data_IF_104694333682
#
_entry.id   IF_104694333682
#
_cell.length_a   1.000
_cell.length_b   1.000
_cell.length_c   1.000
_cell.angle_alpha   90.00
_cell.angle_beta   90.00
_cell.angle_gamma   90.00
#
_symmetry.space_group_name_H-M   'P 1'
#
loop_
_entity.id
_entity.type
_entity.pdbx_description
1 polymer ?
#
# COMPACT_ATOMS: atom_id res chain seq x y z
N UNK A 1 -23.00 -4.57 -4.61
CA UNK A 1 -23.18 -4.74 -5.95
C UNK A 1 -23.73 -6.39 -6.51
N UNK A 2 -24.33 -6.51 -7.34
CA UNK A 2 -24.26 -8.29 -7.37
C UNK A 2 -23.15 -8.81 -8.41
N UNK A 3 -23.55 -10.08 -8.40
CA UNK A 3 -22.35 -11.07 -9.11
C UNK A 3 -22.70 -10.61 -10.79
N UNK A 4 -24.22 -10.22 -10.84
CA UNK A 4 -24.70 -10.51 -12.69
C UNK A 4 -23.82 -9.27 -12.76
N UNK A 5 -23.71 -7.95 -12.01
CA UNK A 5 -23.04 -7.03 -13.03
C UNK A 5 -21.79 -7.33 -13.00
N UNK A 6 -20.78 -8.34 -12.42
CA UNK A 6 -19.36 -8.43 -12.37
C UNK A 6 -19.04 -9.25 -13.87
N UNK A 7 -20.45 -10.38 -13.78
CA UNK A 7 -20.23 -10.91 -15.35
C UNK A 7 -20.55 -10.35 -16.12
N UNK A 8 -22.05 -9.30 -16.25
CA UNK A 8 -22.24 -8.35 -17.22
C UNK A 8 -20.38 -7.48 -17.82
N UNK A 9 -19.83 -6.99 -16.56
CA UNK A 9 -18.86 -6.18 -16.87
C UNK A 9 -17.45 -7.04 -17.87
N UNK A 10 -17.47 -8.23 -16.91
CA UNK A 10 -16.26 -9.49 -17.82
C UNK A 10 -16.70 -10.01 -19.08
N UNK A 11 -18.02 -9.87 -19.51
CA UNK A 11 -18.54 -10.93 -20.60
C UNK A 11 -18.47 -8.96 -21.76
N UNK A 12 -18.21 -7.97 -21.12
CA UNK A 12 -17.90 -6.74 -22.35
C UNK A 12 -17.20 -6.30 -22.34
N UNK A 13 -15.66 -7.27 -21.37
CA UNK A 13 -14.23 -6.48 -21.41
C UNK A 13 -13.59 -7.93 -22.21
N UNK A 14 -14.26 -9.32 -22.34
CA UNK A 14 -13.67 -10.51 -22.44
C UNK A 14 -13.90 -10.66 -23.96
N UNK A 15 -12.43 -9.99 -25.00
CA UNK A 15 -11.99 -10.10 -26.23
C UNK A 15 -11.33 -9.43 -26.65
N UNK A 16 -10.83 -8.05 -26.22
CA UNK A 16 -10.11 -7.04 -27.52
C UNK A 16 -9.95 -5.59 -26.47
N UNK A 17 -9.96 -5.40 -24.93
CA UNK A 17 -9.89 -4.93 -24.11
C UNK A 17 -8.27 -4.49 -23.94
N UNK A 18 -8.05 -3.40 -24.14
CA UNK A 18 -6.21 -3.01 -23.86
C UNK A 18 -5.68 -3.50 -22.35
N UNK A 19 -6.90 -3.32 -21.21
CA UNK A 19 -6.92 -3.94 -20.02
C UNK A 19 -6.58 -4.77 -19.75
N UNK A 20 -7.34 -6.04 -20.65
CA UNK A 20 -7.49 -7.74 -20.65
C UNK A 20 -5.76 -7.89 -21.41
N UNK A 21 -5.37 -6.74 -22.09
CA UNK A 21 -4.18 -7.24 -22.64
C UNK A 21 -2.84 -6.72 -21.52
N UNK A 22 -2.92 -5.90 -21.49
CA UNK A 22 -2.33 -4.92 -20.02
C UNK A 22 -2.00 -6.08 -18.78
N UNK A 23 -3.04 -6.34 -18.65
CA UNK A 23 -3.57 -6.96 -17.50
C UNK A 23 -2.96 -9.00 -17.41
N UNK A 24 -2.71 -9.07 -18.80
CA UNK A 24 -2.11 -9.93 -19.40
C UNK A 24 -0.98 -10.11 -19.15
N UNK A 25 0.10 -8.86 -19.92
CA UNK A 25 0.90 -9.17 -20.40
C UNK A 25 2.15 -8.17 -19.04
N UNK A 26 1.44 -7.63 -18.20
CA UNK A 26 2.34 -6.68 -17.21
C UNK A 26 2.14 -7.35 -15.49
N UNK A 27 0.84 -8.05 -15.79
CA UNK A 27 0.32 -8.33 -14.57
C UNK A 27 0.27 -9.61 -14.06
N UNK A 28 0.89 -10.78 -15.19
CA UNK A 28 1.25 -11.73 -14.45
C UNK A 28 2.68 -11.88 -14.48
N UNK A 29 3.64 -10.80 -14.32
CA UNK A 29 5.04 -10.75 -14.70
C UNK A 29 5.56 -10.49 -13.01
N UNK A 30 5.06 -10.49 -12.10
CA UNK A 30 5.22 -9.76 -10.46
C UNK A 30 4.83 -11.32 -9.65
N UNK A 31 4.17 -12.05 -10.80
CA UNK A 31 4.00 -13.21 -9.26
C UNK A 31 4.40 -15.00 -10.15
N UNK A 32 5.92 -14.94 -10.56
CA UNK A 32 6.60 -16.07 -10.53
C UNK A 32 7.82 -15.74 -10.11
N UNK A 33 8.21 -16.62 -8.69
CA UNK A 33 9.36 -16.42 -8.43
C UNK A 33 10.13 -17.36 -9.29
N UNK A 34 11.51 -17.11 -9.61
CA UNK A 34 12.74 -17.55 -10.69
C UNK A 34 12.59 -19.56 -9.25
N UNK A 35 12.41 -20.00 -9.90
CA UNK A 35 12.66 -21.15 -8.90
C UNK A 35 14.09 -21.65 -9.76
N UNK A 36 15.38 -21.17 -8.53
CA UNK A 36 16.13 -21.68 -8.77
C UNK A 36 16.44 -23.50 -8.28
N UNK A 37 16.69 -24.24 -9.50
CA UNK A 37 16.59 -25.81 -9.13
C UNK A 37 17.72 -25.50 -7.78
N UNK A 38 17.42 -26.04 -6.86
CA UNK A 38 17.85 -26.97 -5.29
C UNK A 38 18.29 -27.46 -5.74
N UNK A 39 19.54 -28.56 -5.40
CA UNK A 39 20.32 -29.95 -5.85
C UNK A 39 19.48 -30.94 -4.52
N UNK A 40 18.77 -32.09 -5.19
CA UNK A 40 17.91 -33.25 -4.97
C UNK A 40 18.74 -33.93 -3.66
N UNK A 41 19.60 -33.53 -2.72
CA UNK A 41 19.75 -34.05 -1.66
C UNK A 41 19.50 -33.17 -0.08
N UNK A 42 18.09 -32.30 -0.48
CA UNK A 42 17.55 -31.45 0.74
C UNK A 42 16.50 -31.70 1.11
N UNK A 43 15.92 -33.02 -0.16
CA UNK A 43 14.31 -33.65 0.02
C UNK A 43 13.57 -34.19 1.09
N UNK A 44 14.92 -34.70 2.15
CA UNK A 44 14.47 -35.70 3.32
C UNK A 44 13.75 -35.35 4.45
N UNK A 45 13.94 -33.81 4.82
CA UNK A 45 13.39 -33.30 6.00
C UNK A 45 12.37 -32.33 6.20
N UNK A 46 11.61 -31.85 4.54
CA UNK A 46 10.87 -31.32 4.77
C UNK A 46 8.96 -31.69 4.21
N UNK A 47 8.98 -32.80 4.30
CA UNK A 47 7.79 -34.01 3.60
C UNK A 47 6.71 -34.30 4.74
N UNK A 48 6.41 -33.42 5.51
CA UNK A 48 5.60 -33.96 6.78
C UNK A 48 4.40 -32.49 6.51
N UNK A 49 4.56 -31.60 6.09
CA UNK A 49 3.44 -30.43 5.78
C UNK A 49 3.98 -29.56 4.28
N UNK A 50 2.36 -29.34 3.84
CA UNK A 50 2.58 -29.02 2.53
C UNK A 50 2.42 -30.03 1.31
N UNK A 51 1.53 -30.47 0.63
CA UNK A 51 1.14 -30.57 -1.02
C UNK A 51 0.00 -30.33 -1.09
N UNK A 52 -0.59 -29.31 -1.23
CA UNK A 52 -1.76 -28.36 -2.10
C UNK A 52 -1.19 -27.50 -3.21
N UNK A 53 -1.32 -27.19 -4.29
CA UNK A 53 -1.26 -26.63 -5.02
C UNK A 53 -2.53 -25.06 -4.99
N UNK A 54 -2.34 -24.00 -5.39
CA UNK A 54 -3.00 -22.87 -5.40
C UNK A 54 -4.15 -22.53 -6.12
N UNK A 55 -5.67 -22.92 -6.02
CA UNK A 55 -6.52 -22.87 -6.29
C UNK A 55 -7.03 -21.58 -6.97
N UNK A 56 -7.56 -21.25 -8.07
CA UNK A 56 -7.94 -19.95 -7.71
C UNK A 56 -9.50 -19.59 -7.29
N UNK A 57 -10.21 -18.63 -6.85
CA UNK A 57 -11.43 -17.69 -6.46
C UNK A 57 -12.41 -18.23 -5.83
N UNK A 58 -12.42 -19.29 -4.72
CA UNK A 58 -13.37 -19.88 -3.46
C UNK A 58 -12.91 -19.13 -2.50
N UNK A 59 -14.45 -18.78 -1.65
CA UNK A 59 -14.19 -18.50 -0.44
C UNK A 59 -13.33 -19.16 0.59
N UNK A 60 -12.34 -18.72 0.72
CA UNK A 60 -10.94 -19.69 1.57
C UNK A 60 -11.55 -20.20 2.76
N UNK A 61 -11.03 -21.35 2.95
CA UNK A 61 -11.39 -22.26 4.18
C UNK A 61 -11.71 -21.56 5.95
N UNK A 62 -11.98 -20.29 5.86
CA UNK A 62 -12.03 -19.80 6.86
C UNK A 62 -13.79 -18.90 7.08
N UNK A 63 -14.42 -18.59 5.78
CA UNK A 63 -15.66 -18.06 5.57
C UNK A 63 -15.40 -16.70 5.86
N UNK A 64 -14.16 -15.74 5.92
CA UNK A 64 -14.04 -14.49 6.26
C UNK A 64 -13.73 -14.23 4.81
N UNK A 65 -14.29 -12.69 4.32
CA UNK A 65 -14.31 -11.96 3.63
C UNK A 65 -13.61 -11.23 3.25
N UNK A 66 -12.61 -10.80 2.46
CA UNK A 66 -11.66 -9.54 2.43
C UNK A 66 -12.54 -8.47 2.53
N UNK A 67 -13.66 -8.22 2.63
CA UNK A 67 -14.67 -7.09 3.27
C UNK A 67 -14.53 -6.73 4.90
N UNK A 68 -14.96 -8.67 5.17
CA UNK A 68 -14.56 -8.19 6.56
C UNK A 68 -13.12 -8.15 7.04
N UNK A 69 -12.10 -8.61 6.50
CA UNK A 69 -10.87 -8.11 7.25
C UNK A 69 -10.75 -6.73 7.38
N UNK A 70 -10.94 -6.37 6.47
CA UNK A 70 -10.94 -4.62 6.13
C UNK A 70 -11.91 -3.90 7.05
N UNK A 71 -13.24 -4.67 7.97
CA UNK A 71 -13.54 -4.18 8.51
C UNK A 71 -13.46 -3.92 9.98
N UNK A 72 -12.44 -4.92 10.44
CA UNK A 72 -11.97 -6.10 11.62
C UNK A 72 -10.46 -4.53 11.90
N UNK A 73 -9.73 -4.45 10.68
CA UNK A 73 -8.95 -3.37 10.36
C UNK A 73 -9.65 -2.20 10.85
N UNK A 74 -10.73 -1.87 10.46
CA UNK A 74 -10.90 -0.22 10.13
C UNK A 74 -11.54 0.13 11.75
N UNK A 75 -11.96 -1.21 12.49
CA UNK A 75 -12.75 -1.68 13.87
C UNK A 75 -11.12 -1.20 14.87
N UNK A 76 -9.90 -2.15 14.75
CA UNK A 76 -8.71 -1.56 15.42
C UNK A 76 -8.74 0.11 15.30
N UNK A 77 -7.83 0.12 14.55
CA UNK A 77 -7.53 1.62 13.79
C UNK A 77 -8.80 3.06 14.71
N UNK A 78 -10.28 2.65 14.60
CA UNK A 78 -11.10 3.42 15.19
C UNK A 78 -11.03 3.33 16.91
N UNK A 79 -10.70 2.47 17.40
CA UNK A 79 -10.50 1.99 18.88
C UNK A 79 -9.22 3.04 19.56
N UNK A 80 -8.63 2.92 18.58
CA UNK A 80 -7.22 3.54 18.80
C UNK A 80 -7.19 5.34 18.29
N UNK A 81 -8.35 5.64 18.29
CA UNK A 81 -8.61 7.16 17.99
C UNK A 81 -7.99 7.85 16.14
N UNK A 82 -7.74 6.75 16.14
CA UNK A 82 -7.34 6.70 14.26
C UNK A 82 -8.84 7.35 13.68
N UNK A 83 -9.19 8.61 12.50
CA UNK A 83 -10.23 8.84 12.14
C UNK A 83 -9.46 7.98 10.83
N UNK A 84 -10.64 7.48 10.11
CA UNK A 84 -10.83 6.64 9.16
C UNK A 84 -12.10 6.30 8.12
N UNK A 85 -11.95 6.26 7.36
CA UNK A 85 -13.35 5.93 6.35
C UNK A 85 -12.90 4.59 5.58
N UNK A 86 -13.97 3.51 5.80
CA UNK A 86 -14.37 2.34 5.41
C UNK A 86 -14.38 2.40 3.86
N UNK A 87 -13.69 1.73 2.91
CA UNK A 87 -14.22 1.23 1.97
C UNK A 87 -14.11 -0.41 2.03
N UNK A 88 -14.61 -0.69 0.75
CA UNK A 88 -14.64 -2.28 0.56
C UNK A 88 -14.07 -3.25 1.02
N UNK A 89 -13.45 -2.44 0.11
CA UNK A 89 -11.58 -3.51 0.15
C UNK A 89 -10.18 -2.45 0.60
N UNK A 90 -10.36 -1.73 1.18
CA UNK A 90 -9.24 -0.23 2.52
C UNK A 90 -9.68 0.35 3.19
N UNK A 91 -9.01 0.77 3.75
CA UNK A 91 -9.24 1.75 4.94
C UNK A 91 -8.56 2.90 4.54
N UNK A 92 -8.94 4.25 4.61
CA UNK A 92 -8.31 5.56 4.25
C UNK A 92 -8.41 6.40 6.00
N UNK A 93 -6.76 6.09 6.39
CA UNK A 93 -6.87 7.08 7.59
C UNK A 93 -6.67 8.33 7.15
N UNK A 94 -6.83 9.23 8.23
CA UNK A 94 -6.95 10.64 8.12
C UNK A 94 -6.25 11.70 7.59
N UNK A 95 -4.53 11.38 7.96
CA UNK A 95 -3.86 11.39 7.62
C UNK A 95 -3.08 11.12 6.05
N UNK A 96 -4.17 10.67 5.32
CA UNK A 96 -4.23 10.02 3.83
C UNK A 96 -3.57 8.90 3.62
N UNK A 97 -3.07 8.06 4.75
CA UNK A 97 -2.53 6.44 4.26
C UNK A 97 -3.82 5.64 3.81
N UNK A 98 -3.44 5.28 2.98
CA UNK A 98 -4.67 3.91 2.24
C UNK A 98 -3.97 2.80 3.03
N UNK A 99 -4.39 1.66 3.29
CA UNK A 99 -4.06 0.57 4.26
C UNK A 99 -5.29 -0.43 3.39
N UNK A 100 -4.47 -1.43 2.97
CA UNK A 100 -5.36 -2.49 2.25
C UNK A 100 -4.85 -3.59 3.46
N UNK A 101 -5.79 -4.32 4.15
CA UNK A 101 -5.78 -5.67 4.49
C UNK A 101 -6.23 -6.73 3.87
N UNK A 102 -5.44 -7.96 4.58
CA UNK A 102 -5.50 -9.59 3.53
C UNK A 102 -5.59 -10.39 4.76
N UNK A 103 -5.99 -11.41 4.47
CA UNK A 103 -6.38 -12.31 5.31
C UNK A 103 -5.04 -13.91 4.06
N UNK A 104 -3.97 -13.57 4.47
CA UNK A 104 -3.02 -14.69 3.60
C UNK A 104 -3.52 -15.98 3.74
N UNK A 105 -3.50 -16.41 5.30
CA UNK A 105 -3.54 -18.02 5.60
C UNK A 105 -4.34 -18.02 6.78
N UNK A 106 -5.03 -18.94 7.26
CA UNK A 106 -5.58 -19.59 8.61
C UNK A 106 -5.40 -21.04 8.53
N UNK A 107 -5.00 -21.26 9.79
CA UNK A 107 -4.91 -23.15 9.95
C UNK A 107 -5.33 -23.28 11.24
N UNK A 108 -6.33 -24.03 11.42
CA UNK A 108 -6.10 -24.92 12.60
C UNK A 108 -5.34 -25.28 13.33
N UNK A 109 -4.48 -25.32 14.74
CA UNK A 109 -3.88 -26.13 15.08
C UNK A 109 -4.29 -26.54 16.19
N UNK A 110 -3.71 -27.51 17.07
CA UNK A 110 -4.15 -27.98 18.68
C UNK A 110 -4.91 -27.29 19.71
N UNK A 111 -4.01 -25.84 19.99
CA UNK A 111 -4.59 -24.69 21.01
C UNK A 111 -5.52 -23.89 20.14
N UNK A 112 -5.81 -23.80 18.87
CA UNK A 112 -7.02 -22.88 17.96
C UNK A 112 -6.50 -22.74 16.84
N UNK A 113 -6.53 -21.55 15.99
CA UNK A 113 -6.90 -21.35 15.44
C UNK A 113 -5.59 -20.11 14.85
N UNK A 114 -4.60 -20.44 14.14
CA UNK A 114 -3.51 -19.58 13.29
C UNK A 114 -3.94 -18.49 12.53
N UNK A 115 -3.60 -17.30 12.20
CA UNK A 115 -4.12 -16.63 11.17
C UNK A 115 -2.53 -15.63 10.63
N UNK A 116 -2.31 -16.04 9.00
CA UNK A 116 -1.25 -14.73 8.70
C UNK A 116 -2.61 -13.70 7.96
N UNK A 117 -1.97 -12.09 8.35
CA UNK A 117 -2.51 -11.35 8.28
C UNK A 117 -1.37 -10.64 7.39
N UNK A 118 -1.99 -9.67 6.29
CA UNK A 118 -0.88 -9.26 5.95
C UNK A 118 -1.40 -7.28 5.70
N UNK A 119 -0.48 -6.42 5.87
CA UNK A 119 -1.10 -5.00 5.49
C UNK A 119 -0.11 -4.09 4.65
N UNK A 120 -0.60 -3.55 3.79
CA UNK A 120 -0.23 -2.73 2.76
C UNK A 120 -0.71 -1.49 2.74
N UNK A 121 0.33 -0.68 3.59
CA UNK A 121 0.23 0.77 3.37
C UNK A 121 0.98 1.70 2.43
N UNK A 122 -0.09 2.55 1.99
CA UNK A 122 0.80 3.58 0.86
C UNK A 122 0.02 5.27 1.53
N UNK A 123 0.98 5.71 1.17
CA UNK A 123 0.30 7.53 1.05
C UNK A 123 1.16 7.70 -0.25
N UNK A 124 -0.08 9.48 -0.52
CA UNK A 124 0.11 9.68 -1.90
C UNK A 124 1.46 10.73 -2.31
N UNK A 125 2.17 11.38 -0.77
CA UNK A 125 3.82 11.84 -0.52
C UNK A 125 5.07 11.49 -0.01
N UNK A 126 4.59 10.11 0.76
CA UNK A 126 5.71 10.26 1.92
C UNK A 126 5.87 8.42 1.77
N UNK A 127 5.05 7.68 1.29
CA UNK A 127 5.43 6.24 0.74
C UNK A 127 5.04 5.91 -0.66
N UNK A 128 5.77 6.56 -1.62
CA UNK A 128 5.77 6.02 -3.14
C UNK A 128 5.99 4.56 -3.57
N UNK A 129 6.46 4.02 -2.46
CA UNK A 129 6.40 2.68 -2.90
C UNK A 129 5.69 2.26 -1.39
N UNK A 130 5.24 0.71 -1.72
CA UNK A 130 4.06 0.15 -0.42
C UNK A 130 5.07 -0.37 0.71
N UNK A 131 4.71 0.26 1.74
CA UNK A 131 4.89 -0.55 2.79
C UNK A 131 4.35 -1.65 3.46
N UNK A 132 4.70 -2.88 3.42
CA UNK A 132 4.41 -3.79 3.89
C UNK A 132 4.47 -4.79 5.12
N UNK A 133 3.39 -5.18 5.90
CA UNK A 133 3.90 -5.99 7.34
C UNK A 133 2.87 -7.24 7.51
N UNK A 134 3.45 -8.16 8.19
CA UNK A 134 2.72 -9.34 8.43
C UNK A 134 2.25 -9.45 9.81
N UNK A 135 1.24 -10.20 10.22
CA UNK A 135 0.97 -10.39 11.20
C UNK A 135 -0.02 -11.82 11.69
N UNK A 136 1.41 -12.33 12.32
CA UNK A 136 0.70 -13.48 13.00
C UNK A 136 0.39 -13.65 14.17
N UNK A 137 -1.06 -14.45 14.10
CA UNK A 137 -2.02 -14.55 15.71
C UNK A 137 -2.35 -16.11 15.71
N UNK A 138 -2.45 -16.25 17.17
CA UNK A 138 -3.25 -17.24 17.14
C UNK A 138 -4.63 -17.25 18.47
N UNK A 139 -5.24 -17.57 18.16
CA UNK A 139 -6.76 -17.33 18.91
C UNK A 139 -7.93 -18.23 18.77
N UNK A 140 -9.13 -18.28 19.84
CA UNK A 140 -9.82 -19.59 19.49
C UNK A 140 -10.77 -19.49 17.94
N UNK A 141 -10.59 -18.58 17.47
CA UNK A 141 -11.30 -18.35 15.81
C UNK A 141 -10.92 -17.40 15.18
N UNK A 142 -10.51 -17.61 13.88
CA UNK A 142 -10.03 -16.85 12.96
C UNK A 142 -10.25 -15.19 13.21
N UNK A 143 -11.58 -14.86 13.27
CA UNK A 143 -11.97 -13.43 13.69
C UNK A 143 -11.30 -12.70 14.71
N UNK A 144 -11.01 -13.56 15.91
CA UNK A 144 -10.63 -13.11 16.91
C UNK A 144 -9.21 -13.41 16.59
N UNK A 145 -8.84 -14.01 16.16
CA UNK A 145 -7.08 -13.56 15.73
C UNK A 145 -6.81 -13.09 14.99
N UNK A 146 -7.59 -12.57 14.24
CA UNK A 146 -7.15 -11.61 12.95
C UNK A 146 -7.34 -9.90 14.13
N UNK A 147 -8.43 -10.00 14.67
CA UNK A 147 -8.36 -8.73 15.01
C UNK A 147 -7.29 -8.25 16.31
N UNK A 148 -6.87 -9.47 16.93
CA UNK A 148 -5.55 -9.34 18.18
C UNK A 148 -4.30 -9.09 17.31
N UNK A 149 -4.08 -9.82 15.87
CA UNK A 149 -3.20 -9.32 15.10
C UNK A 149 -3.25 -7.88 14.40
N UNK A 150 -4.52 -7.03 14.26
CA UNK A 150 -4.43 -5.40 14.19
C UNK A 150 -4.69 -4.87 15.26
N UNK A 151 -5.13 -5.55 16.13
CA UNK A 151 -4.80 -4.65 17.43
C UNK A 151 -3.34 -4.41 18.06
N UNK A 152 -2.51 -5.42 17.84
CA UNK A 152 -1.15 -5.47 18.12
C UNK A 152 -0.71 -4.37 17.04
N UNK A 153 -0.70 -4.64 15.85
CA UNK A 153 -0.44 -3.89 14.59
C UNK A 153 -0.27 -2.10 14.68
N UNK A 154 -1.92 -1.98 15.28
CA UNK A 154 -1.86 -0.70 15.74
C UNK A 154 -1.64 0.13 17.27
N UNK A 155 -1.14 -0.81 17.63
CA UNK A 155 -0.54 -0.51 19.09
C UNK A 155 1.10 -0.44 18.89
N UNK A 156 1.65 -1.42 17.95
CA UNK A 156 3.44 -1.38 17.76
C UNK A 156 3.73 -1.05 16.25
N UNK A 157 2.60 -0.52 15.10
CA UNK A 157 3.48 -0.29 14.13
C UNK A 157 3.03 0.61 13.16
N UNK A 158 1.46 0.84 13.76
CA UNK A 158 0.99 2.25 12.86
C UNK A 158 1.37 3.58 13.87
N UNK A 159 1.71 3.52 14.93
CA UNK A 159 2.84 4.87 15.07
C UNK A 159 3.76 5.19 14.30
N UNK A 160 4.59 3.93 13.98
CA UNK A 160 6.08 4.38 12.94
C UNK A 160 5.43 4.93 11.92
N UNK A 161 4.42 4.01 11.28
CA UNK A 161 3.79 4.94 10.09
C UNK A 161 3.09 6.14 9.89
N UNK A 162 2.58 6.05 11.38
CA UNK A 162 2.08 8.09 11.06
C UNK A 162 3.12 8.80 11.63
N UNK A 163 3.95 8.65 12.41
CA UNK A 163 5.31 9.53 12.22
C UNK A 163 6.00 10.02 11.50
N UNK A 164 6.03 8.93 10.40
CA UNK A 164 6.57 8.99 9.26
C UNK A 164 6.23 9.99 7.99
N UNK A 165 4.93 10.67 8.67
CA UNK A 165 4.29 11.34 8.01
C UNK A 165 4.45 12.58 8.62
N UNK A 166 4.98 13.02 9.61
CA UNK A 166 5.65 14.17 10.58
C UNK A 166 7.10 14.50 10.45
N UNK A 167 7.64 15.84 10.08
CA UNK A 167 8.67 16.59 10.12
C UNK A 167 9.32 16.28 11.61
N UNK A 168 8.61 16.11 12.33
CA UNK A 168 8.85 15.90 14.32
C UNK A 168 8.18 14.97 14.34
N UNK A 169 8.79 13.02 14.78
CA UNK A 169 7.85 12.15 15.17
C UNK A 169 7.56 12.42 16.83
N UNK A 170 6.39 12.00 16.82
CA UNK A 170 5.88 12.26 18.54
C UNK A 170 6.29 11.03 19.29
N UNK A 171 6.31 9.82 18.57
CA UNK A 171 7.00 8.40 19.66
C UNK A 171 7.96 8.00 19.08
N UNK A 172 8.21 8.11 17.86
CA UNK A 172 9.15 7.40 17.14
C UNK A 172 10.72 7.73 17.19
N UNK A 173 11.68 7.32 17.98
CA UNK A 173 12.90 7.31 17.71
C UNK A 173 13.46 7.60 16.48
N UNK A 174 14.66 8.62 15.81
CA UNK A 174 14.81 8.00 14.62
C UNK A 174 16.62 8.72 14.58
N UNK A 175 17.17 8.11 13.48
CA UNK A 175 18.36 8.09 13.19
C UNK A 175 18.07 8.76 11.89
N UNK A 176 19.16 10.15 11.37
CA UNK A 176 19.16 11.26 10.48
C UNK A 176 20.36 10.75 9.85
N UNK A 177 20.39 10.62 8.66
CA UNK A 177 21.69 11.35 7.84
C UNK A 177 21.74 11.99 6.69
N UNK A 178 22.67 13.02 6.78
CA UNK A 178 22.79 13.86 5.30
C UNK A 178 22.77 13.77 4.13
N UNK A 179 22.24 13.60 3.13
CA UNK A 179 22.51 13.32 1.83
C UNK A 179 22.47 14.43 1.03
N UNK A 180 23.52 14.02 -0.20
CA UNK A 180 24.00 14.76 -1.47
C UNK A 180 22.73 15.66 -1.91
N UNK A 181 22.53 16.77 -1.55
CA UNK A 181 21.58 17.92 -2.54
C UNK A 181 20.56 18.44 -1.37
N UNK A 182 20.46 18.82 -0.26
CA UNK A 182 19.52 19.06 0.67
C UNK A 182 18.35 18.41 1.39
N UNK A 183 18.70 17.04 1.32
CA UNK A 183 18.06 15.83 1.69
C UNK A 183 18.84 15.23 2.50
N UNK A 184 18.10 14.57 3.36
CA UNK A 184 18.01 13.47 4.59
C UNK A 184 17.38 12.19 4.38
N UNK A 185 18.12 11.23 4.81
CA UNK A 185 17.48 9.79 4.86
C UNK A 185 17.10 9.81 6.61
N UNK A 186 15.91 9.22 6.64
CA UNK A 186 15.61 8.80 7.96
C UNK A 186 15.36 7.59 8.08
N UNK A 187 15.32 6.92 9.42
CA UNK A 187 14.94 5.84 10.03
C UNK A 187 14.58 5.84 11.14
N UNK A 188 13.49 5.86 10.58
CA UNK A 188 12.16 5.90 12.56
C UNK A 188 11.95 4.52 13.08
N UNK A 189 12.48 4.46 14.24
CA UNK A 189 12.53 3.06 15.16
C UNK A 189 11.31 3.10 15.90
N UNK A 190 10.14 2.14 15.61
CA UNK A 190 8.86 1.88 16.27
C UNK A 190 9.42 0.89 17.77
N UNK A 191 8.73 1.34 18.99
CA UNK A 191 8.74 0.06 19.85
C UNK A 191 9.32 -0.94 19.67
N UNK A 192 9.95 -1.44 20.40
CA UNK A 192 10.47 -2.84 20.82
C UNK A 192 9.05 -3.71 21.59
N UNK A 193 8.52 -4.18 20.76
CA UNK A 193 7.14 -4.99 21.32
C UNK A 193 8.27 -6.64 21.84
N UNK A 194 8.52 -6.31 23.50
CA UNK A 194 8.64 -7.35 23.95
C UNK A 194 7.44 -8.76 24.51
N UNK A 195 7.73 -9.50 24.06
CA UNK A 195 6.38 -10.88 24.68
C UNK A 195 7.31 -11.75 25.28
N UNK A 196 7.46 -12.28 26.71
CA UNK A 196 7.70 -13.22 27.22
C UNK A 196 6.71 -13.31 28.69
N UNK A 197 7.13 -14.59 29.26
CA UNK A 197 6.63 -15.25 30.29
C UNK A 197 6.09 -13.97 31.41
N UNK A 198 4.71 -13.69 32.08
CA UNK A 198 4.57 -13.30 33.05
C UNK A 198 5.13 -13.29 34.64
N UNK A 199 5.42 -12.64 34.75
CA UNK A 199 6.38 -12.19 36.09
C UNK A 199 7.94 -12.31 35.82
N UNK A 200 8.20 -12.66 34.07
CA UNK A 200 9.60 -12.23 34.24
C UNK A 200 10.61 -10.96 34.39
N UNK A 201 11.69 -10.76 34.48
CA UNK A 201 12.29 -9.69 34.66
C UNK A 201 12.59 -8.36 33.49
N UNK A 202 12.27 -7.74 33.38
CA UNK A 202 12.82 -6.44 32.09
C UNK A 202 13.80 -7.50 31.20
N UNK A 203 13.32 -7.00 30.13
CA UNK A 203 14.46 -7.94 28.91
C UNK A 203 15.71 -6.62 28.70
N UNK A 204 16.64 -7.46 29.13
CA UNK A 204 17.98 -6.96 28.69
C UNK A 204 18.85 -7.15 27.77
N UNK A 205 19.05 -6.14 27.04
CA UNK A 205 20.72 -6.52 25.85
C UNK A 205 21.33 -7.02 27.03
N UNK A 206 22.62 -7.76 25.51
CA UNK A 206 23.25 -8.36 25.78
C UNK A 206 24.49 -7.24 26.25
N UNK A 207 24.45 -5.71 26.77
CA UNK A 207 25.19 -5.16 27.36
C UNK A 207 24.54 -4.91 28.68
N UNK A 208 23.55 -5.69 29.51
CA UNK A 208 22.72 -5.43 30.59
C UNK A 208 22.04 -4.12 30.75
N UNK A 209 21.54 -3.15 29.52
CA UNK A 209 21.01 -2.18 29.46
C UNK A 209 19.20 -2.83 29.34
N UNK A 210 18.03 -1.55 29.40
CA UNK A 210 16.78 -2.12 29.58
C UNK A 210 16.81 -2.38 27.84
N UNK A 211 15.79 -3.39 27.14
CA UNK A 211 15.96 -2.95 25.82
C UNK A 211 15.36 -1.80 25.49
N UNK A 212 16.18 -1.18 24.25
CA UNK A 212 15.35 0.42 23.90
C UNK A 212 15.66 -0.10 22.26
N UNK A 213 14.90 1.10 21.51
CA UNK A 213 14.45 0.77 20.31
C UNK A 213 15.57 0.79 19.23
N UNK A 214 16.97 0.91 19.56
CA UNK A 214 17.94 0.42 18.95
C UNK A 214 19.02 -0.87 18.77
N UNK A 215 18.65 -1.62 19.83
CA UNK A 215 19.18 -2.71 20.09
C UNK A 215 19.22 -3.98 18.82
N UNK A 216 17.74 -3.72 18.81
CA UNK A 216 17.02 -4.62 17.53
C UNK A 216 17.45 -4.24 16.50
N UNK A 217 17.92 -3.50 16.04
CA UNK A 217 18.49 -2.60 14.37
C UNK A 217 19.62 -3.14 14.81
N UNK A 218 20.58 -2.97 15.55
CA UNK A 218 21.96 -3.05 15.80
C UNK A 218 22.35 -4.39 15.23
N UNK A 219 20.99 -5.50 15.48
CA UNK A 219 21.76 -6.91 15.72
C UNK A 219 21.39 -7.38 14.08
N UNK A 220 21.25 -6.78 13.24
CA UNK A 220 21.10 -6.76 11.86
C UNK A 220 22.59 -6.66 11.39
N UNK A 221 23.66 -6.70 11.88
CA UNK A 221 24.82 -5.63 11.84
C UNK A 221 25.11 -4.52 10.58
N UNK A 222 26.33 -4.15 10.93
CA UNK A 222 26.81 -2.57 10.08
C UNK A 222 26.63 -2.60 9.10
N UNK A 223 27.30 -3.44 7.96
CA UNK A 223 26.71 -3.30 6.79
C UNK A 223 24.98 -3.64 6.32
N UNK A 224 23.91 -4.02 7.20
CA UNK A 224 22.82 -3.71 6.77
C UNK A 224 22.04 -2.54 7.37
N UNK A 225 22.87 -2.19 8.23
CA UNK A 225 22.58 -0.84 8.78
C UNK A 225 22.95 0.30 7.94
N UNK A 226 24.16 0.29 7.12
CA UNK A 226 24.76 1.51 5.78
C UNK A 226 24.17 1.16 4.76
N UNK A 227 23.49 0.01 4.21
CA UNK A 227 22.97 -0.42 3.15
C UNK A 227 21.12 0.44 3.48
N UNK A 228 20.61 0.52 4.20
CA UNK A 228 19.65 1.22 4.81
C UNK A 228 19.51 2.49 4.90
N UNK A 229 20.52 2.97 5.01
CA UNK A 229 21.39 4.61 5.16
C UNK A 229 21.36 4.95 3.84
N UNK A 230 21.78 4.32 3.26
CA UNK A 230 22.68 4.61 1.69
C UNK A 230 21.13 4.24 1.01
N UNK A 231 19.91 3.56 0.96
CA UNK A 231 18.67 3.72 0.26
C UNK A 231 18.17 4.82 -0.49
N UNK A 232 17.26 4.82 -1.12
CA UNK A 232 16.39 5.63 -1.64
C UNK A 232 14.98 5.60 -1.32
N UNK A 233 13.88 6.33 -1.75
CA UNK A 233 12.71 5.67 -1.47
C UNK A 233 11.92 5.28 0.21
N UNK A 234 10.48 4.53 0.17
CA UNK A 234 10.35 4.31 1.55
C UNK A 234 10.35 2.58 1.57
N UNK A 235 10.82 2.60 2.32
CA UNK A 235 11.06 0.86 2.93
C UNK A 235 10.15 0.72 4.64
N UNK A 236 9.08 -0.21 4.23
CA UNK A 236 9.19 -1.02 5.73
C UNK A 236 9.85 -2.00 6.17
N UNK A 237 10.34 -1.87 7.02
CA UNK A 237 11.48 -2.68 8.06
C UNK A 237 11.24 -3.84 8.84
N UNK A 238 10.42 -4.80 8.87
CA UNK A 238 10.17 -5.83 9.98
C UNK A 238 11.08 -6.81 10.46
N UNK A 239 11.57 -6.62 11.92
CA UNK A 239 12.40 -7.38 12.91
C UNK A 239 11.99 -7.80 13.61
N UNK A 240 12.21 -9.66 13.55
CA UNK A 240 11.61 -10.41 14.88
C UNK A 240 12.68 -11.25 15.31
N UNK A 241 12.86 -11.09 16.16
CA UNK A 241 13.96 -12.42 16.85
C UNK A 241 13.11 -12.78 17.95
N UNK A 242 13.43 -14.11 18.14
CA UNK A 242 12.78 -15.08 18.95
C UNK A 242 13.69 -16.47 19.91
N UNK A 243 13.70 -16.54 21.00
CA UNK A 243 14.53 -17.67 21.75
C UNK A 243 13.11 -18.22 22.41
N UNK A 244 12.85 -19.97 21.60
CA UNK A 244 11.54 -20.04 22.65
C UNK A 244 12.27 -21.76 23.02
N UNK A 245 11.33 -22.32 23.79
CA UNK A 245 11.92 -23.89 24.45
C UNK A 245 12.39 -24.78 23.63
N UNK A 246 13.98 -25.44 24.67
CA UNK A 246 14.68 -25.90 23.55
C UNK A 246 15.81 -25.22 22.74
N UNK A 247 16.13 -23.77 23.10
CA UNK A 247 16.65 -23.23 22.29
C UNK A 247 16.53 -22.65 20.42
N UNK A 248 15.22 -23.25 20.72
CA UNK A 248 14.78 -22.91 19.59
C UNK A 248 14.59 -21.40 19.13
N UNK A 249 15.47 -20.95 18.44
CA UNK A 249 16.19 -19.38 17.66
C UNK A 249 14.88 -19.57 16.71
N UNK A 250 14.48 -18.14 16.73
CA UNK A 250 13.34 -18.06 15.33
C UNK A 250 14.27 -16.47 15.49
N UNK A 251 14.36 -16.00 13.65
CA UNK A 251 14.00 -14.81 13.34
C UNK A 251 13.35 -14.63 12.16
N UNK A 252 13.04 -13.03 11.87
CA UNK A 252 13.25 -12.39 11.02
C UNK A 252 13.35 -11.21 10.32
N UNK A 253 13.71 -11.02 9.54
CA UNK A 253 13.79 -9.98 8.97
C UNK A 253 13.36 -9.55 7.39
N UNK A 254 12.84 -8.66 6.69
CA UNK A 254 11.65 -8.49 5.68
C UNK A 254 12.05 -7.07 5.50
N UNK A 255 12.45 -6.55 4.47
CA UNK A 255 12.38 -5.39 4.03
C UNK A 255 11.20 -5.15 2.84
N UNK A 256 10.54 -4.23 2.98
CA UNK A 256 9.27 -3.92 1.75
C UNK A 256 8.60 -5.50 1.93
N UNK A 257 8.38 -5.98 2.98
CA UNK A 257 7.86 -7.55 2.83
C UNK A 257 8.82 -8.54 1.84
N UNK A 258 9.57 -8.04 1.54
CA UNK A 258 10.89 -9.25 1.24
C UNK A 258 11.62 -9.86 2.29
N UNK A 259 11.96 -11.56 2.28
CA UNK A 259 12.96 -11.89 3.21
C UNK A 259 14.37 -11.34 2.94
N UNK A 260 15.28 -11.27 3.83
CA UNK A 260 16.75 -10.98 4.16
C UNK A 260 17.28 -12.29 4.51
N UNK A 261 17.64 -12.90 3.93
CA UNK A 261 17.81 -14.63 4.44
C UNK A 261 19.80 -14.14 5.48
N UNK A 262 20.35 -13.42 4.69
CA UNK A 262 21.77 -12.98 5.28
C UNK A 262 21.91 -11.94 6.31
N UNK A 263 20.69 -11.01 6.69
CA UNK A 263 20.95 -10.47 7.67
C UNK A 263 19.91 -11.41 8.65
N UNK A 264 19.05 -12.05 8.58
CA UNK A 264 18.40 -13.39 9.71
C UNK A 264 19.83 -14.13 10.11
N UNK A 265 20.38 -14.83 9.45
CA UNK A 265 21.53 -15.46 9.86
C UNK A 265 22.70 -14.63 10.82
N UNK A 266 22.89 -12.93 10.65
CA UNK A 266 23.47 -12.69 11.33
C UNK A 266 22.61 -12.33 13.01
N UNK A 267 21.26 -11.71 12.90
CA UNK A 267 20.45 -11.50 13.88
C UNK A 267 20.11 -12.81 14.47
N UNK A 268 20.18 -14.34 14.39
CA UNK A 268 19.99 -15.39 14.88
C UNK A 268 21.39 -15.46 16.51
N UNK A 269 22.46 -14.61 16.62
CA UNK A 269 23.12 -14.60 17.64
C UNK A 269 22.35 -13.80 18.71
N UNK A 270 21.63 -12.67 18.48
CA UNK A 270 20.90 -11.73 19.46
C UNK A 270 20.01 -12.89 20.15
N UNK A 271 18.92 -13.39 20.05
CA UNK A 271 17.85 -14.22 20.92
C UNK A 271 19.06 -14.93 21.79
N UNK A 272 20.15 -15.54 20.88
CA UNK A 272 20.51 -16.48 21.64
C UNK A 272 21.68 -16.51 23.01
N UNK A 273 21.77 -15.05 23.13
CA UNK A 273 22.58 -14.55 24.30
C UNK A 273 21.20 -13.95 25.49
N UNK A 274 20.17 -14.01 25.24
CA UNK A 274 19.16 -13.66 26.39
C UNK A 274 19.27 -14.56 27.41
N UNK A 275 19.49 -13.98 28.87
CA UNK A 275 19.39 -14.73 29.58
C UNK A 275 18.23 -15.49 29.93
N UNK A 276 18.05 -17.08 30.43
CA UNK A 276 17.59 -17.73 31.62
C UNK A 276 15.58 -17.64 31.39
N UNK A 277 15.30 -17.12 30.17
CA UNK A 277 13.91 -16.95 30.13
C UNK A 277 13.22 -18.48 29.12
N UNK A 278 12.41 -18.76 29.85
CA UNK A 278 11.49 -19.94 29.20
C UNK A 278 11.12 -20.06 27.76
N UNK A 279 11.25 -18.30 27.38
CA UNK A 279 10.88 -18.30 26.29
C UNK A 279 10.59 -16.56 26.07
N UNK A 280 11.06 -16.11 25.13
CA UNK A 280 11.02 -14.42 24.52
C UNK A 280 10.88 -14.12 22.97
N UNK A 281 9.92 -12.98 22.83
CA UNK A 281 10.31 -12.79 21.19
C UNK A 281 10.58 -11.27 21.60
N UNK A 282 10.62 -10.69 20.50
CA UNK A 282 11.20 -8.97 20.16
C UNK A 282 10.46 -8.51 18.99
N UNK A 283 9.53 -8.00 18.35
CA UNK A 283 9.44 -7.50 17.33
C UNK A 283 9.64 -5.96 17.19
N UNK A 284 9.87 -5.48 15.85
CA UNK A 284 9.90 -4.00 15.70
C UNK A 284 9.71 -3.62 14.42
N UNK A 285 9.35 -2.85 14.50
CA UNK A 285 8.51 -2.28 12.39
C UNK A 285 9.67 -1.20 12.64
N UNK A 286 10.26 -0.65 11.52
CA UNK A 286 10.83 0.21 11.39
C UNK A 286 10.42 0.94 10.01
N UNK A 287 10.37 2.12 9.33
CA UNK A 287 10.56 2.71 8.49
C UNK A 287 11.74 3.41 8.35
N UNK A 288 12.44 3.56 6.80
CA UNK A 288 13.66 4.24 6.26
C UNK A 288 13.32 5.19 5.36
N UNK A 289 13.39 5.98 5.25
CA UNK A 289 12.82 6.69 4.36
C UNK A 289 13.54 7.65 3.55
N UNK A 290 13.48 8.53 2.36
CA UNK A 290 14.26 9.76 2.13
C UNK A 290 13.72 10.86 2.26
N UNK A 291 13.87 11.88 2.74
CA UNK A 291 13.51 13.14 2.88
C UNK A 291 13.87 14.43 1.80
N UNK A 292 13.40 15.39 1.80
CA UNK A 292 13.54 16.89 1.02
C UNK A 292 13.45 17.99 1.87
N UNK A 293 14.89 19.02 2.29
CA UNK A 293 14.32 19.62 2.79
C UNK A 293 13.76 20.68 2.47
N UNK A 294 12.45 21.02 3.07
CA UNK A 294 11.37 21.60 3.30
C UNK A 294 10.01 21.04 3.17
N UNK A 295 10.22 19.53 2.84
CA UNK A 295 8.63 18.63 3.47
C UNK A 295 8.33 18.96 4.39
N UNK A 296 7.05 19.50 4.49
CA UNK A 296 6.78 20.12 6.28
C UNK A 296 5.31 18.72 6.11
N UNK A 297 5.00 19.05 7.78
CA UNK A 297 4.02 17.69 8.05
C UNK A 297 2.42 17.67 6.83
N UNK A 298 2.04 16.16 7.23
CA UNK A 298 1.09 15.46 6.06
C UNK A 298 -0.08 16.17 6.61
N UNK A 299 -0.68 17.17 7.19
CA UNK A 299 -2.02 17.58 6.58
C UNK A 299 -2.27 17.46 4.99
N UNK A 300 -2.64 16.78 4.65
CA UNK A 300 -3.81 16.25 3.37
C UNK A 300 -4.38 18.20 3.56
N UNK A 301 -4.54 18.66 1.93
CA UNK A 301 -4.95 19.93 2.22
C UNK A 301 -6.94 19.98 1.84
N UNK A 302 -7.18 20.61 1.94
CA UNK A 302 -8.43 20.80 2.17
C UNK A 302 -9.13 20.00 0.92
N UNK A 303 -8.57 20.90 -0.51
CA UNK A 303 -8.62 20.54 -1.84
C UNK A 303 -7.86 19.00 -1.73
N UNK A 304 -6.97 18.55 -1.74
CA UNK A 304 -6.42 16.94 -1.45
C UNK A 304 -7.64 16.02 -1.03
N UNK A 305 -8.39 16.83 0.13
CA UNK A 305 -9.09 15.63 0.91
C UNK A 305 -10.07 15.28 0.30
N UNK A 306 -10.56 16.63 -0.16
CA UNK A 306 -11.75 16.61 -1.77
C UNK A 306 -11.83 16.34 -2.86
N UNK A 307 -10.11 15.92 -3.12
CA UNK A 307 -10.44 14.86 -4.64
C UNK A 307 -10.20 13.49 -3.94
N UNK A 308 -9.68 12.64 -3.10
CA UNK A 308 -9.96 11.45 -2.32
C UNK A 308 -11.36 11.17 -2.22
N UNK A 309 -12.29 12.26 -1.60
CA UNK A 309 -14.00 11.89 -1.52
C UNK A 309 -14.68 12.18 -2.74
N UNK A 310 -14.17 12.55 -3.45
CA UNK A 310 -14.31 12.49 -4.83
C UNK A 310 -14.30 11.05 -5.41
N UNK A 311 -13.23 10.13 -5.28
CA UNK A 311 -13.14 8.95 -5.55
C UNK A 311 -14.56 7.86 -5.51
N UNK A 312 -14.72 8.05 -4.11
CA UNK A 312 -16.11 7.43 -4.17
C UNK A 312 -17.24 7.59 -5.11
N UNK A 313 -17.29 8.99 -5.11
CA UNK A 313 -18.61 9.47 -6.14
C UNK A 313 -18.41 8.73 -7.87
N UNK A 314 -17.28 8.85 -8.12
CA UNK A 314 -17.20 7.98 -9.39
C UNK A 314 -17.18 6.74 -9.33
N UNK A 315 -16.92 5.66 -7.73
CA UNK A 315 -17.49 4.50 -8.01
C UNK A 315 -18.52 3.96 -8.10
N UNK A 316 -19.34 4.87 -7.01
CA UNK A 316 -20.94 4.74 -6.98
C UNK A 316 -21.43 5.37 -8.42
N UNK A 317 -20.81 5.80 -9.45
CA UNK A 317 -21.11 6.21 -10.04
C UNK A 317 -21.38 5.74 -11.51
N UNK A 318 -21.55 4.35 -11.78
CA UNK A 318 -21.42 3.53 -12.83
C UNK A 318 -22.15 4.16 -13.79
N UNK A 319 -22.39 4.32 -15.08
CA UNK A 319 -23.05 5.01 -16.05
C UNK A 319 -23.62 6.29 -16.11
N UNK A 320 -23.18 7.00 -14.82
CA UNK A 320 -23.76 8.09 -14.73
C UNK A 320 -22.92 9.65 -15.74
N UNK A 321 -23.67 9.83 -16.20
CA UNK A 321 -23.01 11.42 -17.33
C UNK A 321 -22.10 12.27 -16.34
N UNK A 322 -21.36 13.23 -16.89
CA UNK A 322 -20.48 14.19 -16.31
C UNK A 322 -21.15 15.04 -15.66
N UNK A 323 -22.32 15.50 -16.42
CA UNK A 323 -22.66 16.47 -16.06
C UNK A 323 -23.74 16.08 -14.70
N UNK A 324 -24.19 14.79 -14.24
CA UNK A 324 -24.74 14.10 -13.11
C UNK A 324 -23.78 13.92 -11.73
N UNK A 325 -22.76 13.94 -12.43
CA UNK A 325 -21.23 13.74 -11.48
C UNK A 325 -21.07 15.06 -10.92
N UNK A 326 -21.06 15.73 -11.80
CA UNK A 326 -21.10 17.44 -11.14
C UNK A 326 -22.24 17.90 -9.64
N UNK A 327 -23.35 17.59 -10.64
CA UNK A 327 -24.17 17.99 -9.41
C UNK A 327 -24.50 16.91 -8.15
N UNK A 328 -24.30 15.62 -8.63
CA UNK A 328 -23.52 14.81 -7.15
C UNK A 328 -22.62 15.59 -6.29
N UNK A 329 -21.39 15.84 -6.82
CA UNK A 329 -20.45 16.70 -6.03
C UNK A 329 -20.86 17.67 -5.29
N UNK A 330 -21.33 18.64 -5.94
CA UNK A 330 -22.30 19.73 -5.65
C UNK A 330 -23.13 19.49 -4.63
N UNK A 331 -24.12 18.29 -4.69
CA UNK A 331 -24.63 17.94 -3.07
C UNK A 331 -23.89 17.21 -1.73
N UNK A 332 -22.77 16.97 -2.39
CA UNK A 332 -21.95 17.10 -0.85
C UNK A 332 -20.90 18.19 -0.81
N UNK A 333 -21.25 19.34 -0.82
CA UNK A 333 -20.80 20.79 -0.82
C UNK A 333 -19.25 21.22 -1.03
N UNK A 334 -19.52 20.45 -2.41
CA UNK A 334 -18.15 21.41 -3.47
C UNK A 334 -18.72 22.52 -4.43
N UNK A 335 -17.96 23.24 -4.81
CA UNK A 335 -17.87 24.38 -5.68
C UNK A 335 -18.16 23.75 -6.70
N UNK A 336 -18.76 24.45 -8.12
CA UNK A 336 -19.31 23.81 -9.03
C UNK A 336 -17.58 24.16 -10.00
N UNK A 337 -16.60 25.00 -9.61
CA UNK A 337 -15.27 25.21 -10.10
C UNK A 337 -14.27 23.95 -9.81
N UNK A 338 -14.96 23.30 -8.17
CA UNK A 338 -13.67 21.98 -8.01
C UNK A 338 -14.97 21.28 -8.67
N UNK A 339 -16.21 20.84 -8.58
CA UNK A 339 -16.23 19.93 -9.19
C UNK A 339 -16.27 19.21 -10.49
N UNK A 340 -16.11 20.37 -11.54
CA UNK A 340 -16.22 20.03 -12.74
C UNK A 340 -14.31 20.06 -12.91
N UNK A 341 -13.39 20.60 -12.20
CA UNK A 341 -12.12 20.21 -12.24
C UNK A 341 -11.75 18.79 -11.88
N UNK A 342 -12.54 18.27 -10.77
CA UNK A 342 -12.53 16.94 -9.87
C UNK A 342 -13.06 15.80 -11.78
N UNK A 343 -14.37 16.35 -12.07
CA UNK A 343 -15.43 15.15 -13.04
C UNK A 343 -13.72 15.19 -14.51
N UNK A 344 -13.12 16.58 -14.86
CA UNK A 344 -12.80 16.66 -15.82
C UNK A 344 -10.86 15.50 -15.84
N UNK A 345 -10.44 16.03 -14.22
CA UNK A 345 -8.69 15.86 -14.30
C UNK A 345 -8.73 14.45 -13.76
N UNK A 346 -9.64 14.07 -12.51
CA UNK A 346 -9.32 12.83 -12.34
C UNK A 346 -9.42 11.32 -13.23
N UNK A 347 -10.53 11.50 -13.28
CA UNK A 347 -10.03 10.12 -14.83
C UNK A 347 -9.15 10.55 -15.55
N UNK A 348 -8.55 11.63 -16.39
CA UNK A 348 -7.52 11.40 -17.35
C UNK A 348 -6.11 11.23 -16.45
N UNK A 349 -5.74 11.77 -15.14
CA UNK A 349 -4.81 11.28 -14.58
C UNK A 349 -4.88 10.23 -14.19
N UNK A 350 -6.01 9.34 -13.81
CA UNK A 350 -5.90 7.99 -13.70
C UNK A 350 -5.68 7.60 -14.72
N UNK A 351 -6.20 7.73 -15.80
CA UNK A 351 -5.82 7.02 -17.38
C UNK A 351 -4.29 7.08 -17.91
N UNK A 352 -4.15 8.12 -17.35
CA UNK A 352 -2.21 8.40 -18.05
C UNK A 352 -1.63 7.15 -17.03
N UNK A 353 -1.88 7.40 -15.86
CA UNK A 353 -1.16 6.77 -14.45
C UNK A 353 -0.97 4.84 -15.04
N UNK A 354 -2.11 4.59 -15.62
CA UNK A 354 -2.08 3.17 -16.53
C UNK A 354 -1.38 3.37 -17.84
N UNK A 355 -1.74 4.31 -18.60
CA UNK A 355 -1.32 3.95 -20.21
C UNK A 355 0.13 4.48 -19.87
N UNK A 356 0.73 5.46 -19.04
CA UNK A 356 2.18 5.18 -18.94
C UNK A 356 3.36 3.76 -18.81
N UNK A 357 1.95 2.82 -18.69
CA UNK A 357 2.90 1.35 -18.42
C UNK A 357 2.74 0.75 -19.60
N UNK A 358 2.07 1.43 -21.05
CA UNK A 358 2.90 0.89 -22.27
C UNK A 358 4.08 1.69 -22.62
N UNK A 359 5.02 0.50 -23.20
CA UNK A 359 6.23 0.89 -24.08
C UNK A 359 6.57 2.12 -24.44
N UNK A 360 6.78 3.12 -24.65
CA UNK A 360 6.58 4.55 -25.48
C UNK A 360 6.06 5.28 -25.53
N UNK A 361 5.19 5.12 -24.51
CA UNK A 361 4.09 6.31 -24.49
C UNK A 361 4.23 7.56 -24.18
N UNK A 362 3.83 8.50 -24.71
CA UNK A 362 4.21 9.77 -24.80
C UNK A 362 2.77 10.86 -24.55
N UNK A 363 3.07 11.50 -23.67
CA UNK A 363 1.89 12.79 -23.36
C UNK A 363 2.24 14.20 -23.68
N UNK A 364 1.44 14.68 -24.37
CA UNK A 364 1.25 15.91 -24.21
C UNK A 364 0.92 16.35 -22.76
N UNK A 365 1.54 17.63 -21.84
CA UNK A 365 0.63 18.27 -21.01
C UNK A 365 0.35 19.61 -21.50
N UNK A 366 -0.06 19.87 -22.55
CA UNK A 366 -0.92 20.91 -22.59
C UNK A 366 -2.26 20.43 -22.99
N UNK A 367 -3.02 21.33 -22.83
CA UNK A 367 -4.61 21.07 -22.98
C UNK A 367 -5.59 22.18 -23.36
N UNK A 368 -6.84 22.11 -24.19
CA UNK A 368 -7.21 23.41 -24.21
C UNK A 368 -8.95 23.00 -23.15
N UNK A 369 -9.13 24.36 -22.62
CA UNK A 369 -10.43 24.38 -21.87
C UNK A 369 -11.28 24.95 -22.69
N UNK A 370 -11.84 24.08 -23.79
CA UNK A 370 -13.15 24.51 -24.29
C UNK A 370 -12.88 24.47 -25.08
N UNK A 371 -13.79 24.26 -26.45
CA UNK A 371 -13.42 24.71 -28.11
C UNK A 371 -13.02 25.70 -28.52
N UNK A 372 -13.10 26.79 -27.99
CA UNK A 372 -11.85 27.75 -27.95
C UNK A 372 -11.46 28.35 -26.95
N UNK A 373 -10.85 27.26 -25.97
CA UNK A 373 -10.78 27.69 -25.05
C UNK A 373 -9.01 28.10 -24.87
N UNK A 374 -8.35 29.10 -23.80
CA UNK A 374 -6.78 28.89 -23.60
C UNK A 374 -5.80 27.78 -23.80
N UNK A 375 -4.78 27.29 -24.02
CA UNK A 375 -3.84 26.45 -24.06
C UNK A 375 -3.13 26.96 -22.42
N UNK A 376 -3.64 25.74 -21.80
CA UNK A 376 -2.85 25.49 -20.47
C UNK A 376 -2.30 24.35 -20.23
N UNK A 377 -1.83 24.38 -19.04
CA UNK A 377 -0.57 22.89 -18.84
C UNK A 377 -1.13 22.41 -17.85
N UNK A 378 -1.45 20.95 -18.33
CA UNK A 378 -2.08 19.96 -17.28
C UNK A 378 -1.18 20.38 -15.70
N UNK A 379 0.01 20.08 -15.74
CA UNK A 379 0.56 20.26 -14.54
C UNK A 379 0.53 21.82 -13.81
N UNK A 380 -0.56 22.67 -14.02
CA UNK A 380 -0.47 23.94 -13.50
C UNK A 380 -1.76 23.72 -12.71
N UNK A 381 -2.42 22.51 -12.79
CA UNK A 381 -3.74 21.80 -12.02
C UNK A 381 -3.55 21.06 -11.37
N UNK A 382 -3.56 21.53 -9.62
CA UNK A 382 -2.91 20.92 -8.25
C UNK A 382 -4.08 19.57 -8.52
N UNK A 383 -5.04 20.25 -8.62
CA UNK A 383 -6.55 18.59 -9.12
C UNK A 383 -5.75 17.52 -9.81
N UNK A 384 -4.82 17.83 -10.96
CA UNK A 384 -4.52 17.01 -12.26
C UNK A 384 -3.26 16.43 -11.09
N UNK A 385 -2.35 17.14 -11.06
CA UNK A 385 -1.17 16.59 -10.73
C UNK A 385 -1.39 15.86 -9.35
N UNK A 386 -2.31 15.77 -8.35
CA UNK A 386 -2.48 15.18 -6.79
C UNK A 386 -3.49 13.85 -7.64
N UNK A 387 -3.84 13.69 -8.44
CA UNK A 387 -4.93 12.86 -9.10
C UNK A 387 -4.15 12.00 -10.11
N UNK A 388 -2.84 12.49 -10.71
CA UNK A 388 -1.92 11.73 -11.27
C UNK A 388 -1.01 10.96 -10.28
N UNK A 389 -0.68 11.46 -9.22
CA UNK A 389 0.46 10.93 -8.50
C UNK A 389 -0.18 9.79 -7.57
N UNK A 390 -1.59 9.85 -7.43
CA UNK A 390 -2.62 8.76 -6.50
C UNK A 390 -2.87 7.77 -7.76
N UNK A 391 -3.26 7.94 -8.68
CA UNK A 391 -3.21 7.17 -9.79
C UNK A 391 -2.32 5.87 -10.06
N UNK A 392 -0.81 6.76 -9.96
CA UNK A 392 0.35 5.93 -10.33
C UNK A 392 0.94 4.86 -9.30
N UNK A 393 0.17 5.38 -7.69
CA UNK A 393 0.20 4.80 -6.64
C UNK A 393 -0.55 3.50 -6.53
N UNK A 394 -1.79 4.04 -6.90
CA UNK A 394 -3.34 3.05 -6.68
C UNK A 394 -2.94 1.94 -7.73
N UNK A 395 -1.63 1.80 -9.06
CA UNK A 395 -1.53 0.90 -9.77
C UNK A 395 -0.42 0.00 -9.10
N UNK A 396 0.16 0.66 -8.29
CA UNK A 396 1.33 -0.50 -7.64
C UNK A 396 0.60 -0.81 -6.13
N UNK A 397 -0.53 -0.98 -5.87
CA UNK A 397 -1.46 -1.67 -4.72
C UNK A 397 -1.79 -0.62 -3.90
N UNK A 398 -1.63 0.40 -4.33
CA UNK A 398 -2.69 1.34 -3.04
C UNK A 398 -4.13 1.77 -3.01
N UNK A 399 -4.61 1.32 -4.50
CA UNK A 399 -6.21 1.20 -4.04
C UNK A 399 -6.44 -0.45 -5.20
N UNK A 400 -7.87 -0.27 -4.61
CA UNK A 400 -8.50 -1.68 -5.55
C UNK A 400 -8.34 -1.49 -7.17
N UNK A 401 -7.95 -2.46 -7.83
CA UNK A 401 -8.07 -2.48 -9.41
C UNK A 401 -9.38 -1.85 -10.09
N UNK A 402 -10.40 -2.15 -9.13
CA UNK A 402 -11.90 -2.44 -9.99
C UNK A 402 -12.11 -0.70 -9.74
N UNK A 403 -11.82 -0.37 -8.54
CA UNK A 403 -11.47 1.63 -8.18
C UNK A 403 -10.88 2.20 -8.92
N UNK A 404 -9.76 1.92 -9.72
CA UNK A 404 -8.95 2.51 -10.27
C UNK A 404 -9.56 2.43 -11.57
N UNK A 405 -10.29 1.37 -12.02
CA UNK A 405 -10.71 1.05 -13.69
C UNK A 405 -11.92 2.05 -13.64
N UNK A 406 -12.73 1.78 -12.86
CA UNK A 406 -14.06 2.48 -12.70
C UNK A 406 -13.89 4.24 -13.05
N UNK A 407 -12.47 4.68 -12.24
CA UNK A 407 -12.53 6.06 -12.55
C UNK A 407 -11.35 6.55 -14.14
N UNK A 408 -10.41 5.38 -14.37
CA UNK A 408 -9.54 5.49 -15.29
C UNK A 408 -10.62 4.96 -16.34
N UNK A 409 -11.49 4.50 -16.54
CA UNK A 409 -12.52 3.83 -18.06
C UNK A 409 -13.13 5.15 -18.10
N UNK A 410 -13.13 6.15 -17.72
CA UNK A 410 -13.86 7.63 -17.99
C UNK A 410 -12.81 8.93 -18.78
N UNK A 411 -11.50 8.12 -18.87
CA UNK A 411 -10.64 9.18 -19.22
C UNK A 411 -10.47 9.03 -21.21
N UNK A 412 -10.89 10.11 -22.12
CA UNK A 412 -10.79 9.82 -23.68
C UNK A 412 -9.46 9.21 -23.98
N UNK A 413 -8.44 9.44 -23.27
CA UNK A 413 -7.36 9.02 -24.11
C UNK A 413 -7.39 7.15 -23.58
N UNK A 414 -7.83 6.60 -22.50
CA UNK A 414 -8.16 4.98 -22.42
C UNK A 414 -9.20 5.19 -23.28
N UNK A 415 -10.13 5.39 -23.65
CA UNK A 415 -11.27 5.03 -24.69
C UNK A 415 -10.97 5.09 -26.12
N UNK A 416 -10.34 6.62 -26.24
CA UNK A 416 -9.15 6.46 -27.77
C UNK A 416 -8.19 5.02 -28.07
N UNK A 417 -7.45 4.57 -27.40
CA UNK A 417 -6.45 3.36 -26.99
C UNK A 417 -7.41 2.47 -26.95
N UNK A 418 -8.57 2.19 -26.24
CA UNK A 418 -10.06 0.96 -25.90
C UNK A 418 -10.35 0.74 -27.62
N UNK A 419 -10.43 1.85 -28.09
CA UNK A 419 -10.84 1.72 -30.01
C UNK A 419 -9.77 1.11 -30.66
N UNK A 420 -8.40 1.74 -30.76
CA UNK A 420 -7.58 1.51 -31.80
C UNK A 420 -7.18 -0.10 -31.56
N UNK A 421 -6.91 -0.68 -29.90
CA UNK A 421 -7.27 -2.44 -30.07
C UNK A 421 -7.93 -2.96 -30.24
N UNK A 422 -9.18 -2.58 -30.00
CA UNK A 422 -10.14 -3.05 -30.87
C UNK A 422 -10.04 -3.32 -32.22
N UNK A 423 -9.48 -2.28 -33.25
CA UNK A 423 -9.26 -2.49 -34.22
C UNK A 423 -7.52 -3.66 -34.41
N UNK A 424 -7.32 -4.54 -33.66
CA UNK A 424 -5.96 -4.71 -33.50
C UNK A 424 -4.87 -3.63 -33.89
N UNK A 425 -4.60 -3.01 -33.17
CA UNK A 425 -3.75 -1.67 -33.55
C UNK A 425 -2.72 -1.85 -32.57
N UNK A 426 -1.66 -2.01 -32.61
CA UNK A 426 -0.02 -1.45 -31.63
C UNK A 426 -0.12 -0.32 -31.07
N UNK A 427 -0.31 -0.51 -29.73
CA UNK A 427 -0.16 0.50 -28.84
C UNK A 427 0.96 0.97 -28.44
N UNK A 428 2.79 0.34 -28.77
CA UNK A 428 3.99 0.45 -28.39
C UNK A 428 3.99 1.80 -29.18
N UNK A 429 4.59 2.69 -28.45
CA UNK A 429 4.89 3.85 -29.19
C UNK A 429 3.91 5.40 -29.24
N UNK A 430 2.54 4.98 -28.52
CA UNK A 430 1.66 6.15 -28.68
C UNK A 430 2.08 7.30 -28.25
N UNK A 431 1.65 8.46 -29.16
CA UNK A 431 1.70 9.60 -28.75
C UNK A 431 0.55 10.58 -28.26
N UNK A 432 0.04 10.89 -27.53
CA UNK A 432 -0.86 11.39 -26.90
C UNK A 432 -1.08 12.85 -27.09
N UNK A 433 -1.52 13.52 -28.08
CA UNK A 433 -1.89 14.97 -28.28
C UNK A 433 -2.59 15.57 -27.13
N UNK A 434 -2.62 16.78 -27.79
CA UNK A 434 -3.19 18.12 -26.71
C UNK A 434 -4.56 17.54 -26.16
N UNK A 435 -4.93 17.33 -25.09
CA UNK A 435 -5.91 16.82 -24.31
C UNK A 435 -6.96 17.92 -24.48
N UNK A 436 -8.51 17.99 -24.69
CA UNK A 436 -9.84 19.26 -24.75
C UNK A 436 -10.61 18.80 -24.02
N UNK A 437 -10.95 19.51 -23.22
CA UNK A 437 -11.89 19.61 -22.03
C UNK A 437 -13.06 20.80 -22.16
N UNK A 438 -14.35 20.59 -22.60
CA UNK A 438 -15.28 21.00 -22.85
C UNK A 438 -16.77 20.59 -22.11
N UNK A 439 -17.44 21.85 -22.35
CA UNK A 439 -18.73 21.46 -21.36
C UNK A 439 -19.12 21.98 -20.07
N UNK A 440 -17.79 22.54 -19.58
CA UNK A 440 -17.34 22.71 -18.42
C UNK A 440 -17.32 24.29 -18.09
N UNK A 441 -18.42 24.85 -17.51
CA UNK A 441 -18.48 26.55 -17.39
C UNK A 441 -17.59 27.14 -16.76
N UNK A 442 -16.80 26.66 -15.62
CA UNK A 442 -15.92 27.41 -14.70
C UNK A 442 -14.58 27.13 -14.87
N UNK A 443 -14.56 26.05 -16.42
CA UNK A 443 -12.50 25.84 -16.24
C UNK A 443 -11.57 26.72 -16.75
N UNK A 444 -12.46 27.32 -17.95
CA UNK A 444 -12.23 28.64 -18.18
C UNK A 444 -12.02 29.96 -17.24
N UNK A 445 -12.30 29.68 -16.30
CA UNK A 445 -11.70 31.05 -15.23
C UNK A 445 -10.49 30.50 -14.88
N UNK A 446 -9.92 31.93 -14.50
CA UNK A 446 -8.50 31.37 -14.41
C UNK A 446 -8.02 30.79 -13.07
N UNK A 447 -7.08 29.95 -13.40
CA UNK A 447 -6.22 30.16 -12.02
C UNK A 447 -5.68 31.29 -11.26
N UNK A 448 -5.82 31.85 -10.26
CA UNK A 448 -5.52 32.95 -10.03
C UNK A 448 -5.15 32.32 -8.68
#
# INVERSE_FOLDING_TARGET
MSAEVLVKMAIRCAGQSIMFQLIKRYLFQFVKPKVAQTPQSVRAAAAEASSATPSESGPGPSGVSEADVVAILAQALQAAGVGVRVYSDYVLAANGVAIVAKLVEAHEGPTGVMTHTQTICTHSTFYPDVLTEFQFMQATSVEQAIRLGFDAWVAFDWPVINDALKAEPERCAEIIQETEGNGVRRILLGDVNVTQPAGAEPAMDANGHEVCPHCLLRSCGSEFLEQTLRGKGASGIRLFAGNFRDDQIKVDCRVGGIEQPEVQKIMAAYPASWPGVSWQMRKQYLIAQSRWAGQTDNTLTEEQQRILDAIDVFRDADGLEESALVKKLQSLGYSLSLSERVVCFVPHAFGRAILERIPGATFSDECYLGRNGPLSRLSEFSVYVFALEFGRRALAGALPKSLLFAIAMRSAEIAACNKAAARGESLEGVQFGRSMFFGFKTLTESVA
#
